data_IF_534162032656
#
_entry.id   IF_534162032656
#
_cell.length_a   1.000
_cell.length_b   1.000
_cell.length_c   1.000
_cell.angle_alpha   90.00
_cell.angle_beta   90.00
_cell.angle_gamma   90.00
#
_symmetry.space_group_name_H-M   'P 1'
#
loop_
_entity.id
_entity.type
_entity.pdbx_description
1 polymer ?
#
# COMPACT_ATOMS: atom_id res chain seq x y z
N UNK A 1 16.04 -12.38 11.74
CA UNK A 1 14.78 -12.05 12.46
C UNK A 1 14.71 -12.67 10.94
N UNK A 2 13.36 -12.89 11.02
CA UNK A 2 12.79 -13.55 9.21
C UNK A 2 11.78 -12.80 8.62
N UNK A 3 12.39 -11.95 7.22
CA UNK A 3 11.73 -11.27 7.07
C UNK A 3 10.52 -11.30 6.36
N UNK A 4 9.92 -12.45 5.92
CA UNK A 4 8.28 -13.14 5.90
C UNK A 4 7.54 -12.89 6.95
N UNK A 5 8.11 -12.40 8.43
CA UNK A 5 6.86 -11.54 9.07
C UNK A 5 6.68 -10.61 8.97
N UNK A 6 7.37 -9.87 9.03
CA UNK A 6 6.71 -8.06 8.27
C UNK A 6 5.94 -7.77 7.13
N UNK A 7 6.49 -8.18 6.37
CA UNK A 7 5.37 -8.24 5.01
C UNK A 7 3.76 -8.89 5.44
N UNK A 8 3.84 -9.98 6.07
CA UNK A 8 2.39 -10.53 6.02
C UNK A 8 1.21 -9.80 6.83
N UNK A 9 1.77 -8.99 7.52
CA UNK A 9 1.44 -8.14 8.69
C UNK A 9 0.90 -6.93 8.34
N UNK A 10 1.40 -6.23 7.16
CA UNK A 10 1.48 -4.84 6.51
C UNK A 10 0.24 -4.95 5.40
N UNK A 11 -0.24 -6.19 5.19
CA UNK A 11 -1.41 -6.15 4.06
C UNK A 11 -2.69 -6.66 5.05
N UNK A 12 -2.73 -7.20 5.87
CA UNK A 12 -4.06 -7.27 6.39
C UNK A 12 -4.00 -6.00 7.75
N UNK A 13 -2.52 -5.71 8.39
CA UNK A 13 -3.08 -4.15 9.22
C UNK A 13 -3.58 -2.84 8.20
N UNK A 14 -3.42 -2.82 6.62
CA UNK A 14 -3.90 -1.94 6.06
C UNK A 14 -5.45 -1.43 5.90
N UNK A 15 -6.44 -2.33 6.31
CA UNK A 15 -7.91 -2.69 6.04
C UNK A 15 -8.41 -2.18 7.22
N UNK A 16 -7.44 -2.81 8.65
CA UNK A 16 -7.69 -3.08 9.95
C UNK A 16 -7.56 -1.58 10.31
N UNK A 17 -6.16 -1.15 9.84
CA UNK A 17 -5.73 0.57 10.64
C UNK A 17 -6.56 1.77 10.26
N UNK A 18 -6.90 1.27 8.50
CA UNK A 18 -7.84 2.58 8.37
C UNK A 18 -9.12 2.93 8.38
N UNK A 19 -9.60 1.14 8.40
CA UNK A 19 -11.22 1.44 9.58
C UNK A 19 -11.17 1.84 11.16
N UNK A 20 -9.99 1.39 11.27
CA UNK A 20 -9.50 1.44 13.15
C UNK A 20 -9.56 3.34 13.17
N UNK A 21 -9.19 3.68 12.63
CA UNK A 21 -8.43 5.50 12.31
C UNK A 21 -9.76 6.57 13.01
N UNK A 22 -11.42 5.95 12.51
CA UNK A 22 -11.93 6.33 12.64
C UNK A 22 -12.35 6.56 14.21
N UNK A 23 -12.70 5.41 14.72
CA UNK A 23 -12.90 4.80 15.99
C UNK A 23 -12.01 3.69 16.33
N UNK A 24 -10.58 3.65 16.74
CA UNK A 24 -10.17 2.25 16.65
C UNK A 24 -10.58 1.87 18.45
N UNK A 25 -10.86 0.82 18.34
CA UNK A 25 -10.79 0.34 20.02
C UNK A 25 -9.84 -1.19 19.82
N UNK A 26 -8.64 -1.11 20.95
CA UNK A 26 -7.79 -1.73 21.23
C UNK A 26 -8.09 -3.33 21.55
N UNK A 27 -9.31 -3.60 21.56
CA UNK A 27 -10.01 -4.78 21.84
C UNK A 27 -10.54 -5.33 20.98
N UNK A 28 -10.78 -4.91 19.87
CA UNK A 28 -11.47 -5.14 18.67
C UNK A 28 -9.85 -5.34 17.69
N UNK A 29 -9.07 -4.75 17.93
CA UNK A 29 -8.08 -5.17 16.74
C UNK A 29 -6.96 -6.19 17.36
N UNK A 30 -7.22 -6.42 19.02
CA UNK A 30 -6.29 -7.33 19.33
C UNK A 30 -7.09 -8.69 19.01
N UNK A 31 -8.34 -8.82 19.01
CA UNK A 31 -8.92 -10.01 18.35
C UNK A 31 -8.60 -10.89 16.72
N UNK A 32 -8.75 -9.58 16.18
CA UNK A 32 -8.62 -9.76 14.42
C UNK A 32 -6.66 -10.15 14.62
N UNK A 33 -5.53 -9.24 15.42
CA UNK A 33 -4.21 -9.38 15.51
C UNK A 33 -4.28 -10.86 15.91
N UNK A 34 -4.81 -11.46 16.98
CA UNK A 34 -4.56 -12.72 17.34
C UNK A 34 -5.50 -14.06 16.52
N UNK A 35 -6.03 -13.70 15.48
CA UNK A 35 -6.48 -14.62 14.43
C UNK A 35 -5.60 -14.69 13.37
N UNK A 36 -4.90 -13.69 13.16
CA UNK A 36 -3.98 -13.78 12.11
C UNK A 36 -2.95 -14.02 12.55
N UNK A 37 -2.37 -14.30 13.81
CA UNK A 37 -1.18 -14.80 14.50
C UNK A 37 -1.15 -16.20 14.36
N UNK A 38 -2.76 -16.90 14.56
CA UNK A 38 -3.24 -18.15 15.11
C UNK A 38 -3.21 -19.02 13.45
N UNK A 39 -3.27 -18.24 12.57
CA UNK A 39 -3.09 -18.76 11.11
C UNK A 39 -2.13 -18.64 10.87
N UNK A 40 -1.09 -17.50 10.84
CA UNK A 40 0.53 -17.54 10.62
C UNK A 40 1.15 -18.63 11.56
N UNK A 41 0.66 -18.84 12.83
CA UNK A 41 1.37 -20.17 13.21
C UNK A 41 1.48 -21.23 13.31
N UNK A 42 -0.21 -21.79 12.11
CA UNK A 42 0.24 -23.20 11.91
C UNK A 42 0.79 -23.60 10.87
N UNK A 43 1.28 -24.93 11.09
CA UNK A 43 2.72 -25.17 10.31
C UNK A 43 1.95 -25.77 8.88
N UNK A 44 0.56 -26.41 8.86
CA UNK A 44 -0.65 -26.54 7.67
C UNK A 44 -1.58 -25.37 7.01
N UNK A 45 -0.51 -23.86 7.04
CA UNK A 45 -0.88 -23.32 6.52
C UNK A 45 -1.18 -23.08 4.94
N UNK A 46 -1.80 -22.82 4.24
CA UNK A 46 -2.01 -22.43 3.42
C UNK A 46 -0.97 -21.21 2.19
N UNK A 47 -0.34 -21.62 1.61
CA UNK A 47 1.11 -20.90 1.32
C UNK A 47 0.11 -19.70 0.61
N UNK A 48 -1.07 -19.99 -0.31
CA UNK A 48 -1.68 -18.88 -1.15
C UNK A 48 -1.80 -17.35 -0.47
N UNK A 49 -2.36 -17.93 1.23
CA UNK A 49 -2.51 -16.70 2.20
C UNK A 49 -1.15 -15.70 2.00
N UNK A 50 0.20 -15.63 1.59
CA UNK A 50 1.04 -15.11 2.02
C UNK A 50 1.53 -14.81 0.41
N UNK A 51 0.53 -15.35 -0.62
CA UNK A 51 0.89 -14.58 -2.15
C UNK A 51 1.51 -13.52 -2.66
N UNK A 52 0.87 -12.40 -2.00
CA UNK A 52 0.69 -11.22 -1.94
C UNK A 52 2.00 -10.50 -1.43
N UNK A 53 2.33 -11.08 -0.35
CA UNK A 53 3.89 -10.88 0.33
C UNK A 53 4.79 -11.37 -0.55
N UNK A 54 5.20 -12.36 -1.19
CA UNK A 54 5.94 -13.59 -1.76
C UNK A 54 6.17 -12.39 -3.09
N UNK A 55 4.73 -12.05 -3.95
CA UNK A 55 5.16 -11.07 -4.76
C UNK A 55 5.35 -9.92 -4.65
N UNK A 56 5.17 -9.36 -3.50
CA UNK A 56 5.82 -8.02 -2.97
C UNK A 56 7.41 -8.44 -2.83
N UNK A 57 7.62 -9.08 -2.12
CA UNK A 57 9.02 -9.86 -1.91
C UNK A 57 9.90 -9.28 -3.08
N UNK A 58 9.16 -10.56 -4.40
CA UNK A 58 9.72 -10.53 -5.58
C UNK A 58 9.95 -9.49 -6.44
N UNK A 59 9.26 -8.38 -5.91
CA UNK A 59 8.78 -7.42 -6.96
C UNK A 59 8.05 -7.77 -7.73
N UNK A 60 7.16 -8.44 -8.09
CA UNK A 60 6.51 -9.03 -8.64
C UNK A 60 5.44 -8.93 -9.15
N UNK A 61 4.97 -7.38 -9.43
CA UNK A 61 3.45 -6.74 -9.20
C UNK A 61 3.57 -5.65 -10.95
N UNK A 62 2.24 -5.70 -10.82
CA UNK A 62 1.73 -4.42 -11.88
C UNK A 62 1.01 -3.53 -11.25
N UNK A 63 1.00 -2.14 -11.57
CA UNK A 63 0.28 -1.10 -11.07
C UNK A 63 -0.87 -1.32 -11.24
N UNK A 64 -1.25 -2.30 -12.95
CA UNK A 64 -2.40 -1.73 -12.93
C UNK A 64 -3.44 -0.49 -13.10
N UNK A 65 -2.56 0.35 -13.81
CA UNK A 65 -3.18 1.68 -13.91
C UNK A 65 -4.05 1.87 -14.79
N UNK A 66 -4.61 1.04 -15.26
CA UNK A 66 -5.76 1.07 -16.20
C UNK A 66 -7.30 0.78 -15.37
N UNK A 67 -7.02 0.03 -13.78
CA UNK A 67 -7.70 -0.71 -13.07
C UNK A 67 -8.93 0.67 -12.46
N UNK A 68 -9.94 0.50 -12.00
CA UNK A 68 -10.42 1.45 -10.99
C UNK A 68 -10.64 1.66 -9.74
N UNK A 69 -9.87 2.16 -9.04
CA UNK A 69 -9.56 2.15 -7.43
C UNK A 69 -11.04 1.91 -6.98
N UNK A 70 -10.97 0.97 -6.19
CA UNK A 70 -11.48 0.60 -4.80
C UNK A 70 -11.54 1.87 -3.69
N UNK A 71 -12.82 1.64 -3.15
CA UNK A 71 -12.99 2.97 -2.08
C UNK A 71 -12.12 2.32 -0.89
N UNK A 72 -11.12 3.79 -0.46
CA UNK A 72 -9.88 3.43 0.43
C UNK A 72 -10.20 5.28 1.02
N UNK A 73 -9.42 5.02 2.49
CA UNK A 73 -9.02 6.02 2.70
C UNK A 73 -7.72 6.38 1.90
N UNK A 74 -6.76 5.43 1.17
CA UNK A 74 -5.47 5.92 0.48
C UNK A 74 -5.95 6.78 -0.63
N UNK A 75 -7.22 6.72 -1.18
CA UNK A 75 -7.40 7.70 -2.35
C UNK A 75 -7.71 9.11 -2.00
N UNK A 76 -8.01 9.26 -0.58
CA UNK A 76 -8.58 10.66 0.01
C UNK A 76 -7.13 11.20 0.38
N UNK A 77 -5.73 10.57 0.91
CA UNK A 77 -4.58 10.51 1.25
C UNK A 77 -3.59 10.79 -0.09
N UNK A 78 -4.02 10.32 -1.14
CA UNK A 78 -3.46 10.93 -2.68
C UNK A 78 -3.70 12.29 -3.09
N UNK A 79 -5.04 12.70 -2.73
CA UNK A 79 -5.80 13.55 -3.55
C UNK A 79 -5.25 14.84 -2.52
N UNK A 80 -4.84 14.26 -1.18
CA UNK A 80 -4.42 15.77 0.02
C UNK A 80 -2.96 15.97 -0.37
N UNK A 81 -2.22 14.99 -1.36
CA UNK A 81 -0.67 15.05 -1.11
C UNK A 81 -0.69 15.48 -1.91
N UNK A 82 -1.25 14.99 -3.58
CA UNK A 82 -1.06 15.48 -4.78
C UNK A 82 -0.74 16.97 -5.21
N UNK A 83 -1.48 18.22 -4.62
CA UNK A 83 -1.40 19.18 -4.58
C UNK A 83 0.17 20.14 -3.73
N UNK A 84 0.59 19.26 -3.15
CA UNK A 84 1.84 19.51 -2.09
C UNK A 84 2.77 18.83 -3.03
N UNK A 85 2.87 17.48 -3.88
CA UNK A 85 3.76 17.06 -4.49
C UNK A 85 4.33 17.65 -5.81
N UNK A 86 3.30 17.95 -6.41
CA UNK A 86 3.63 19.01 -7.44
C UNK A 86 3.83 19.99 -7.32
N UNK A 87 3.47 20.42 -6.42
CA UNK A 87 4.29 22.15 -5.90
C UNK A 87 5.65 21.95 -5.56
N UNK A 88 6.12 20.89 -5.24
CA UNK A 88 7.56 20.30 -4.38
C UNK A 88 8.30 20.24 -6.31
N UNK A 89 7.84 19.20 -6.77
CA UNK A 89 8.09 18.82 -7.98
C UNK A 89 8.86 20.22 -8.99
N UNK A 90 7.88 21.01 -8.96
CA UNK A 90 8.02 22.10 -9.57
C UNK A 90 9.20 23.14 -9.13
N UNK A 91 9.38 23.52 -7.77
CA UNK A 91 9.86 24.28 -7.07
C UNK A 91 11.27 23.54 -6.99
N UNK A 92 12.00 22.37 -6.88
CA UNK A 92 12.98 22.17 -6.81
C UNK A 92 12.98 19.81 -6.79
N UNK A 93 14.30 19.90 -6.75
CA UNK A 93 14.73 18.38 -6.92
C UNK A 93 14.03 17.71 -5.50
N UNK A 94 12.65 16.75 -5.91
CA UNK A 94 12.32 16.04 -4.98
C UNK A 94 12.28 14.46 -5.11
N UNK A 95 12.60 14.10 -4.22
CA UNK A 95 12.25 12.62 -3.59
C UNK A 95 11.30 12.04 -3.03
N UNK A 96 10.63 11.67 -3.09
CA UNK A 96 9.24 11.30 -2.78
C UNK A 96 9.02 9.64 -2.92
N UNK A 97 9.14 9.07 -1.28
CA UNK A 97 8.93 7.69 -1.06
C UNK A 97 7.39 7.75 -0.22
N UNK A 98 6.77 6.93 -0.86
CA UNK A 98 5.35 6.08 -0.40
C UNK A 98 4.88 4.61 -0.23
N UNK A 99 4.08 3.79 0.28
CA UNK A 99 4.11 2.80 0.48
C UNK A 99 3.33 2.34 -1.05
N UNK A 100 3.54 0.91 -1.31
CA UNK A 100 3.49 0.14 -2.43
C UNK A 100 1.52 1.00 -3.42
N UNK A 101 0.71 0.54 -2.14
CA UNK A 101 -0.74 0.62 -2.49
C UNK A 101 -0.85 1.92 -2.93
N UNK A 102 0.20 3.15 -2.80
CA UNK A 102 -0.28 4.77 -2.79
C UNK A 102 -0.06 4.64 -4.89
N UNK A 103 0.59 4.05 -5.23
CA UNK A 103 0.82 3.77 -7.10
C UNK A 103 -0.31 2.87 -7.86
N UNK A 104 -1.22 2.58 -6.87
CA UNK A 104 -1.62 1.66 -8.04
C UNK A 104 -2.94 2.00 -8.28
N UNK A 105 -3.80 1.94 -9.52
CA UNK A 105 -5.16 1.72 -10.26
C UNK A 105 -5.13 3.56 -11.10
N UNK A 106 -5.79 4.16 -11.52
CA UNK A 106 -6.36 5.04 -12.07
C UNK A 106 -6.10 6.53 -11.25
N UNK A 107 -6.33 6.09 -10.01
CA UNK A 107 -5.80 6.87 -8.61
C UNK A 107 -4.65 6.59 -7.98
N UNK A 108 -3.80 6.06 -8.55
CA UNK A 108 -2.50 5.96 -7.82
C UNK A 108 -1.57 7.39 -8.42
N UNK A 109 -0.75 7.52 -7.69
CA UNK A 109 -0.07 8.50 -7.49
C UNK A 109 0.45 8.86 -8.73
N UNK A 110 1.35 7.66 -9.41
CA UNK A 110 1.57 7.44 -10.64
C UNK A 110 0.82 8.15 -11.91
N UNK A 111 -0.14 7.36 -11.97
CA UNK A 111 -1.25 8.00 -12.57
C UNK A 111 -1.81 9.33 -12.57
N UNK A 112 -2.00 10.21 -11.07
CA UNK A 112 -2.14 11.48 -11.63
C UNK A 112 -1.13 12.04 -11.60
N UNK A 113 -0.06 11.55 -11.09
CA UNK A 113 1.08 12.77 -11.33
C UNK A 113 1.06 12.64 -13.30
N UNK A 114 0.92 11.64 -13.91
CA UNK A 114 0.70 11.66 -15.41
C UNK A 114 -0.34 12.31 -15.38
N UNK A 115 -1.53 12.28 -15.49
CA UNK A 115 -2.46 13.06 -15.32
C UNK A 115 -2.15 14.67 -15.79
N UNK A 116 -1.34 15.12 -14.28
CA UNK A 116 -0.97 16.42 -14.51
C UNK A 116 0.57 16.53 -15.17
N UNK A 117 0.41 16.24 -16.67
CA UNK A 117 1.41 16.64 -17.74
C UNK A 117 2.87 15.91 -17.25
N UNK A 118 3.00 15.21 -16.45
CA UNK A 118 4.56 15.00 -16.15
C UNK A 118 4.74 13.55 -16.62
N UNK A 119 6.13 13.37 -17.35
CA UNK A 119 6.49 12.27 -17.66
C UNK A 119 7.20 11.50 -16.56
N UNK A 120 6.44 10.35 -16.28
CA UNK A 120 6.94 9.02 -15.13
C UNK A 120 7.69 8.00 -16.06
N UNK A 121 9.08 7.71 -15.66
CA UNK A 121 9.86 6.48 -16.41
C UNK A 121 10.61 6.40 -15.26
N UNK A 122 10.75 4.78 -15.50
CA UNK A 122 11.54 3.69 -14.42
C UNK A 122 12.60 4.14 -14.70
N UNK A 123 13.50 4.75 -13.45
CA UNK A 123 14.93 4.56 -13.12
C UNK A 123 14.88 3.16 -13.14
N UNK A 124 16.28 2.76 -14.76
CA UNK A 124 17.35 1.59 -14.32
C UNK A 124 18.25 1.78 -12.97
N UNK A 125 18.74 0.58 -12.35
CA UNK A 125 19.61 0.95 -11.45
C UNK A 125 20.88 -0.26 -12.32
#
# INVERSE_FOLDING_TARGET
MNFNFFISFFSLQTKDINESAVNFEWKIAKKHIHKILSQIRNPKMNPTICKNAIDYMAFSFNYQFNIACGDSNLIIRNEKWLPVIIDNINNKKTFIAVGLLHLYGNCGLISKIRENGYKIEPLKL
#
